data_IF_791515557621
#
_entry.id   IF_791515557621
#
_cell.length_a   1.000
_cell.length_b   1.000
_cell.length_c   1.000
_cell.angle_alpha   90.00
_cell.angle_beta   90.00
_cell.angle_gamma   90.00
#
_symmetry.space_group_name_H-M   'P 1'
#
loop_
_entity.id
_entity.type
_entity.pdbx_description
1 polymer ?
#
# COMPACT_ATOMS: atom_id res chain seq x y z
N UNK A 1 -44.51 4.35 75.92
CA UNK A 1 -43.77 5.63 75.72
C UNK A 1 -42.56 5.55 74.90
N UNK A 2 -43.26 6.39 73.32
CA UNK A 2 -42.77 7.32 72.65
C UNK A 2 -41.66 8.22 73.23
N UNK A 3 -40.88 7.97 72.33
CA UNK A 3 -40.12 9.53 72.17
C UNK A 3 -40.06 9.37 70.30
N UNK A 4 -40.60 10.50 69.87
CA UNK A 4 -41.02 10.70 68.67
C UNK A 4 -40.15 12.06 68.52
N UNK A 5 -38.62 11.71 67.25
CA UNK A 5 -37.91 12.82 67.52
C UNK A 5 -38.40 13.24 65.91
N UNK A 6 -38.99 14.07 65.64
CA UNK A 6 -38.77 14.72 64.38
C UNK A 6 -37.25 15.44 63.71
N UNK A 7 -37.03 14.55 62.51
CA UNK A 7 -35.90 14.84 61.97
C UNK A 7 -36.54 15.99 61.03
N UNK A 8 -35.84 16.96 61.45
CA UNK A 8 -35.53 18.51 60.57
C UNK A 8 -34.52 18.07 59.42
N UNK A 9 -35.39 17.43 58.79
CA UNK A 9 -34.61 17.24 57.24
C UNK A 9 -34.29 18.65 56.28
N UNK A 10 -32.47 18.45 56.64
CA UNK A 10 -31.99 19.96 56.35
C UNK A 10 -32.23 20.19 54.66
N UNK A 11 -32.93 21.13 54.09
CA UNK A 11 -33.42 21.77 52.69
C UNK A 11 -31.94 21.67 52.11
N UNK A 12 -30.53 21.55 52.51
CA UNK A 12 -29.28 21.40 51.69
C UNK A 12 -29.33 20.02 50.85
N UNK A 13 -30.26 18.68 51.75
CA UNK A 13 -29.32 18.20 50.84
C UNK A 13 -29.97 17.58 49.25
N UNK A 14 -31.33 18.17 49.35
CA UNK A 14 -32.54 18.10 47.86
C UNK A 14 -31.43 19.27 47.29
N UNK A 15 -31.09 20.26 47.19
CA UNK A 15 -30.45 21.32 46.32
C UNK A 15 -28.93 20.63 46.12
N UNK A 16 -28.43 19.78 46.80
CA UNK A 16 -27.05 18.95 46.36
C UNK A 16 -27.77 18.01 44.70
N UNK A 17 -28.62 17.83 45.06
CA UNK A 17 -28.76 16.21 44.60
C UNK A 17 -29.56 16.57 42.95
N UNK A 18 -30.26 18.01 43.32
CA UNK A 18 -30.66 18.25 41.72
C UNK A 18 -29.68 19.20 41.24
N UNK A 19 -28.51 19.53 41.87
CA UNK A 19 -27.05 20.69 41.21
C UNK A 19 -26.10 18.74 40.85
N UNK A 20 -26.57 17.96 41.27
CA UNK A 20 -25.78 16.75 41.04
C UNK A 20 -25.97 16.17 39.68
N UNK A 21 -27.57 15.47 39.44
CA UNK A 21 -28.45 15.14 38.46
C UNK A 21 -28.13 16.47 37.49
N UNK A 22 -28.15 17.60 37.23
CA UNK A 22 -28.11 18.82 36.07
C UNK A 22 -26.57 18.33 35.59
N UNK A 23 -25.44 17.98 36.43
CA UNK A 23 -24.41 17.92 36.18
C UNK A 23 -24.00 16.46 35.57
N UNK A 24 -24.57 15.92 35.42
CA UNK A 24 -24.57 14.40 34.97
C UNK A 24 -25.30 14.01 33.75
N UNK A 25 -26.39 15.13 33.74
CA UNK A 25 -27.33 15.54 32.04
C UNK A 25 -26.77 16.46 31.13
N UNK A 26 -25.62 17.20 31.93
CA UNK A 26 -24.72 18.01 30.57
C UNK A 26 -23.50 17.31 30.38
N UNK A 27 -23.12 16.48 31.18
CA UNK A 27 -21.72 15.56 30.65
C UNK A 27 -22.31 14.38 29.97
N UNK A 28 -23.37 14.08 29.57
CA UNK A 28 -23.98 12.89 28.68
C UNK A 28 -24.02 13.50 27.55
N UNK A 29 -24.52 14.85 27.54
CA UNK A 29 -24.64 15.36 26.25
C UNK A 29 -23.77 16.14 25.54
N UNK A 30 -22.53 16.37 26.45
CA UNK A 30 -21.35 16.28 25.56
C UNK A 30 -20.76 14.87 24.83
N UNK A 31 -20.91 13.99 25.68
CA UNK A 31 -20.43 12.67 25.37
C UNK A 31 -20.72 12.33 23.97
N UNK A 32 -22.64 12.27 23.99
CA UNK A 32 -22.90 11.82 22.80
C UNK A 32 -22.68 12.56 22.06
N UNK A 33 -22.67 13.57 21.86
CA UNK A 33 -21.71 14.90 20.40
C UNK A 33 -20.32 14.38 19.61
N UNK A 34 -19.67 13.83 21.04
CA UNK A 34 -18.32 13.81 20.83
C UNK A 34 -18.10 12.22 19.91
N UNK A 35 -18.96 11.21 20.51
CA UNK A 35 -19.25 10.12 19.08
C UNK A 35 -19.68 9.81 17.82
N UNK A 36 -20.52 10.95 17.47
CA UNK A 36 -21.06 11.04 15.79
C UNK A 36 -19.80 11.71 15.05
N UNK A 37 -19.32 12.73 15.93
CA UNK A 37 -17.91 13.07 15.67
C UNK A 37 -16.98 12.47 15.18
N UNK A 38 -17.11 11.23 16.18
CA UNK A 38 -15.52 10.83 15.54
C UNK A 38 -15.62 9.25 14.52
N UNK A 39 -16.86 8.94 14.38
CA UNK A 39 -17.27 7.64 13.71
C UNK A 39 -17.26 8.68 12.32
N UNK A 40 -17.05 9.79 11.75
CA UNK A 40 -17.57 10.62 10.41
C UNK A 40 -15.67 10.57 9.85
N UNK A 41 -15.07 10.62 10.68
CA UNK A 41 -13.28 10.87 10.28
C UNK A 41 -12.72 9.73 9.68
N UNK A 42 -13.25 8.30 9.83
CA UNK A 42 -12.32 6.69 10.10
C UNK A 42 -13.03 6.67 8.03
N UNK A 43 -13.57 7.14 7.73
CA UNK A 43 -13.38 6.72 6.12
C UNK A 43 -12.66 7.59 5.15
N UNK A 44 -11.46 7.80 5.74
CA UNK A 44 -10.75 8.54 4.23
C UNK A 44 -9.29 7.47 3.94
N UNK A 45 -9.86 5.70 4.10
CA UNK A 45 -8.87 5.41 3.90
C UNK A 45 -8.42 5.16 2.17
N UNK A 46 -7.65 6.67 1.83
CA UNK A 46 -7.34 6.69 0.31
C UNK A 46 -6.34 5.26 0.12
N UNK A 47 -7.03 3.94 -0.60
CA UNK A 47 -6.44 3.43 -1.45
C UNK A 47 -5.29 4.19 -2.48
N UNK A 48 -4.12 3.75 -2.15
CA UNK A 48 -2.63 4.12 -3.47
C UNK A 48 -3.16 2.86 -4.47
N UNK A 49 -3.96 3.49 -5.40
CA UNK A 49 -4.14 2.49 -6.60
C UNK A 49 -2.56 1.95 -6.95
N UNK A 50 -2.56 0.75 -6.39
CA UNK A 50 -1.09 -0.22 -7.28
C UNK A 50 -1.34 -0.25 -9.00
N UNK A 51 -0.79 0.83 -9.41
CA UNK A 51 -1.00 0.36 -11.20
C UNK A 51 0.21 -1.16 -11.54
N UNK A 52 -0.51 -2.04 -11.91
CA UNK A 52 -0.14 -3.25 -12.75
C UNK A 52 1.23 -2.62 -13.53
N UNK A 53 2.35 -3.91 -13.29
CA UNK A 53 3.49 -3.36 -14.57
C UNK A 53 2.67 -3.69 -15.60
N UNK A 54 2.99 -2.78 -16.80
CA UNK A 54 2.82 -2.93 -18.11
C UNK A 54 3.86 -3.58 -19.11
N UNK A 55 3.49 -5.04 -19.51
CA UNK A 55 4.59 -5.56 -20.23
C UNK A 55 4.60 -5.27 -21.97
N UNK A 56 3.42 -4.57 -22.04
CA UNK A 56 3.56 -4.00 -23.30
C UNK A 56 4.67 -2.71 -23.64
N UNK A 57 4.36 -1.80 -22.73
CA UNK A 57 5.68 -0.80 -21.97
C UNK A 57 6.90 -1.79 -22.40
N UNK A 58 6.95 -2.27 -21.14
CA UNK A 58 8.36 -3.93 -21.14
C UNK A 58 9.03 -3.89 -22.06
N UNK A 59 8.13 -4.41 -22.95
CA UNK A 59 8.48 -4.70 -24.44
C UNK A 59 9.16 -3.65 -25.78
N UNK A 60 8.65 -2.20 -25.37
CA UNK A 60 9.39 -1.65 -26.15
C UNK A 60 10.15 -1.05 -25.39
N UNK A 61 10.43 -0.93 -24.02
CA UNK A 61 11.98 -0.80 -23.33
C UNK A 61 12.76 -1.82 -23.59
N UNK A 62 12.56 -3.00 -23.70
CA UNK A 62 13.52 -4.16 -23.85
C UNK A 62 14.62 -3.78 -25.43
N UNK A 63 13.33 -3.83 -26.39
CA UNK A 63 13.40 -3.82 -27.78
C UNK A 63 14.58 -2.19 -27.79
N UNK A 64 14.21 -1.04 -27.18
CA UNK A 64 15.61 0.05 -27.49
C UNK A 64 16.58 0.00 -26.35
N UNK A 65 16.22 -0.94 -25.50
CA UNK A 65 18.28 -0.58 -24.48
C UNK A 65 18.86 -2.44 -24.47
N UNK A 66 17.84 -3.24 -24.63
CA UNK A 66 18.14 -4.39 -24.54
C UNK A 66 18.46 -5.61 -25.36
N UNK A 67 17.77 -5.00 -26.67
CA UNK A 67 18.08 -5.83 -27.91
C UNK A 67 19.39 -5.66 -28.70
N UNK A 68 20.66 -4.85 -28.35
CA UNK A 68 21.98 -4.83 -28.81
C UNK A 68 22.49 -6.01 -28.66
N UNK A 69 22.13 -6.59 -27.12
CA UNK A 69 23.31 -7.56 -26.81
C UNK A 69 22.28 -9.27 -26.39
N UNK A 70 20.99 -8.72 -26.41
CA UNK A 70 20.00 -10.00 -25.89
C UNK A 70 19.28 -10.22 -26.86
N UNK A 71 18.46 -11.43 -27.34
CA UNK A 71 17.45 -11.62 -27.92
C UNK A 71 16.57 -11.51 -27.45
N UNK A 72 15.46 -10.44 -27.36
CA UNK A 72 14.59 -10.11 -26.76
C UNK A 72 12.89 -10.63 -27.08
N UNK A 73 12.94 -10.83 -28.48
CA UNK A 73 11.48 -11.02 -28.95
C UNK A 73 11.98 -12.07 -30.15
N UNK A 74 10.87 -13.22 -30.51
CA UNK A 74 11.35 -14.23 -31.55
C UNK A 74 11.84 -13.70 -32.92
N UNK A 75 10.98 -12.40 -33.42
CA UNK A 75 11.70 -12.13 -34.48
C UNK A 75 13.21 -11.43 -34.59
N UNK A 76 13.63 -11.41 -33.34
CA UNK A 76 14.96 -11.05 -33.62
C UNK A 76 15.94 -12.09 -33.90
N UNK A 77 17.39 -12.19 -34.61
CA UNK A 77 17.61 -13.21 -35.30
C UNK A 77 19.47 -13.21 -34.57
N UNK A 78 19.99 -12.23 -34.07
CA UNK A 78 20.78 -11.94 -33.52
C UNK A 78 21.09 -11.39 -32.31
N UNK A 79 21.84 -12.29 -31.33
CA UNK A 79 22.90 -11.68 -29.79
C UNK A 79 24.03 -12.08 -29.83
N UNK A 80 24.43 -11.10 -28.92
CA UNK A 80 26.21 -11.14 -28.50
C UNK A 80 25.89 -12.71 -28.21
N UNK A 81 27.43 -13.62 -28.53
CA UNK A 81 27.36 -14.85 -28.08
C UNK A 81 27.50 -14.76 -26.38
N UNK A 82 27.28 -15.88 -25.92
CA UNK A 82 26.80 -16.07 -24.24
C UNK A 82 25.69 -15.38 -23.92
N UNK A 83 25.00 -14.45 -24.05
CA UNK A 83 24.22 -13.45 -23.19
C UNK A 83 22.98 -14.43 -23.59
N UNK A 84 22.25 -15.00 -22.70
CA UNK A 84 20.53 -15.38 -22.35
C UNK A 84 20.15 -14.61 -23.52
N UNK A 85 19.15 -15.02 -23.90
CA UNK A 85 18.03 -14.49 -24.45
C UNK A 85 16.50 -14.15 -23.62
N UNK A 86 15.70 -13.60 -23.34
CA UNK A 86 15.18 -13.53 -22.18
C UNK A 86 13.77 -14.71 -22.51
N UNK A 87 13.49 -14.91 -23.28
CA UNK A 87 12.94 -16.34 -23.54
C UNK A 87 13.23 -17.52 -22.13
N UNK A 88 14.74 -17.56 -22.45
CA UNK A 88 15.62 -18.61 -21.11
C UNK A 88 15.58 -17.80 -19.93
N UNK A 89 16.01 -16.62 -19.93
CA UNK A 89 16.02 -16.04 -18.65
C UNK A 89 14.15 -16.16 -18.07
N UNK A 90 13.28 -16.42 -18.74
CA UNK A 90 12.00 -16.42 -18.03
C UNK A 90 11.37 -17.86 -18.30
N UNK A 91 12.17 -18.83 -18.64
CA UNK A 91 12.15 -20.11 -18.29
C UNK A 91 13.08 -21.08 -16.98
N UNK A 92 14.05 -19.79 -16.38
CA UNK A 92 14.65 -20.02 -14.99
C UNK A 92 13.63 -20.65 -14.18
N UNK A 93 13.77 -22.08 -13.60
CA UNK A 93 13.32 -22.36 -12.06
C UNK A 93 12.74 -21.54 -10.90
N UNK A 94 14.26 -20.38 -11.04
CA UNK A 94 14.10 -19.16 -10.07
C UNK A 94 13.66 -18.08 -10.85
N UNK A 95 13.22 -17.83 -11.84
CA UNK A 95 12.90 -16.80 -12.33
C UNK A 95 11.44 -15.93 -11.15
N UNK A 96 12.11 -14.58 -11.06
CA UNK A 96 10.48 -13.93 -10.70
C UNK A 96 10.87 -12.36 -10.91
N UNK A 97 9.66 -12.64 -11.09
CA UNK A 97 9.85 -10.77 -11.91
C UNK A 97 10.30 -9.41 -11.04
N UNK A 98 10.20 -9.85 -10.17
CA UNK A 98 10.71 -8.98 -8.71
C UNK A 98 12.09 -8.87 -8.68
N UNK A 99 12.25 -9.99 -8.75
CA UNK A 99 13.71 -10.53 -8.78
C UNK A 99 14.51 -9.59 -9.76
N UNK A 100 13.78 -10.04 -11.02
CA UNK A 100 14.50 -9.18 -12.44
C UNK A 100 14.35 -7.76 -11.96
N UNK A 101 13.68 -7.13 -11.89
CA UNK A 101 13.57 -5.61 -11.53
C UNK A 101 14.06 -4.81 -10.73
N UNK A 102 14.65 -5.93 -9.75
CA UNK A 102 15.75 -5.19 -8.82
C UNK A 102 16.79 -5.37 -9.18
N UNK A 103 17.63 -6.49 -9.96
CA UNK A 103 18.20 -6.71 -10.87
C UNK A 103 18.60 -5.49 -12.28
N UNK A 104 17.51 -5.11 -12.31
CA UNK A 104 18.27 -4.10 -13.37
C UNK A 104 18.32 -2.65 -12.79
N UNK A 105 18.22 -2.71 -11.74
CA UNK A 105 18.21 -1.42 -10.98
C UNK A 105 19.44 -1.07 -10.15
N UNK A 106 20.69 -2.77 -10.12
CA UNK A 106 21.64 -2.83 -9.53
C UNK A 106 22.70 -2.46 -11.16
N UNK A 107 23.55 -1.70 -11.25
CA UNK A 107 24.56 -1.33 -12.68
C UNK A 107 25.61 -2.57 -12.27
N UNK A 108 26.02 -3.24 -12.97
CA UNK A 108 27.29 -3.90 -13.01
C UNK A 108 28.34 -4.23 -14.32
N UNK A 109 29.23 -4.62 -14.10
CA UNK A 109 30.40 -4.70 -15.01
C UNK A 109 29.66 -5.45 -16.28
N UNK A 110 28.66 -6.49 -16.70
CA UNK A 110 28.20 -7.02 -17.63
C UNK A 110 27.69 -6.31 -18.47
N UNK A 111 26.71 -5.31 -17.76
CA UNK A 111 25.33 -4.61 -18.94
C UNK A 111 26.01 -3.43 -18.44
N UNK A 112 25.56 -2.46 -19.42
CA UNK A 112 25.36 -0.89 -19.55
C UNK A 112 24.35 -0.45 -18.26
N UNK A 113 24.35 0.96 -17.47
CA UNK A 113 23.71 1.49 -16.98
C UNK A 113 22.46 2.12 -17.30
N UNK A 114 21.37 1.56 -17.36
CA UNK A 114 20.13 2.07 -18.45
C UNK A 114 19.86 3.14 -17.26
N UNK A 115 18.68 4.16 -18.28
CA UNK A 115 18.17 5.01 -17.32
C UNK A 115 17.06 4.43 -16.92
N UNK A 116 16.94 3.29 -15.87
CA UNK A 116 15.35 3.13 -15.90
C UNK A 116 15.11 3.05 -14.78
N UNK A 117 13.80 3.53 -14.43
CA UNK A 117 12.76 3.79 -13.03
C UNK A 117 12.47 2.49 -12.75
N UNK A 118 11.83 2.74 -10.95
CA UNK A 118 10.99 1.17 -10.84
C UNK A 118 10.15 0.81 -11.14
N UNK A 119 9.70 1.67 -12.03
CA UNK A 119 8.28 1.16 -12.82
C UNK A 119 8.65 0.53 -13.77
N UNK A 120 9.98 1.27 -14.74
CA UNK A 120 10.26 1.02 -15.65
C UNK A 120 10.78 -0.70 -15.99
N UNK A 121 11.56 -0.77 -15.25
CA UNK A 121 11.94 -1.93 -14.57
C UNK A 121 11.21 -3.13 -14.12
N UNK A 122 9.97 -2.88 -13.62
CA UNK A 122 8.71 -3.77 -13.29
C UNK A 122 7.84 -4.39 -14.81
N UNK A 123 8.03 -3.24 -15.93
CA UNK A 123 7.23 -3.30 -16.85
C UNK A 123 8.03 -4.23 -17.57
N UNK A 124 9.27 -3.93 -17.95
CA UNK A 124 10.72 -5.16 -18.76
C UNK A 124 10.64 -6.34 -17.75
N UNK A 125 10.23 -6.25 -16.79
CA UNK A 125 10.00 -7.89 -15.59
C UNK A 125 9.05 -8.50 -16.47
N UNK A 126 7.87 -7.99 -16.30
CA UNK A 126 6.44 -8.32 -16.40
C UNK A 126 6.74 -8.89 -17.76
N UNK A 127 7.60 -8.13 -18.62
CA UNK A 127 7.19 -8.60 -20.52
C UNK A 127 7.81 -9.84 -20.25
N UNK A 128 9.08 -10.07 -19.67
CA UNK A 128 10.01 -10.74 -19.58
C UNK A 128 9.46 -12.27 -18.98
N UNK A 129 8.41 -12.26 -18.34
CA UNK A 129 7.73 -13.13 -17.64
C UNK A 129 6.90 -13.54 -18.57
N UNK A 130 6.13 -12.71 -19.44
CA UNK A 130 5.22 -12.85 -20.18
C UNK A 130 5.95 -13.97 -21.58
N UNK A 131 7.02 -13.94 -21.49
CA UNK A 131 7.80 -14.87 -22.63
C UNK A 131 7.68 -16.44 -21.76
N UNK A 132 7.52 -16.51 -21.06
CA UNK A 132 7.55 -18.03 -20.17
C UNK A 132 6.51 -18.65 -21.09
N UNK A 133 7.02 -19.75 -22.01
CA UNK A 133 6.38 -20.74 -22.75
C UNK A 133 6.55 -21.83 -22.21
#
# INVERSE_FOLDING_TARGET
MRHESIAITCPLQAVADQRYKRSIELESCSMQICHAAILAVAFELTGSAVIAADANHGAELAKRWCATCHVVSDDQKQAVADVPPFAAVARNPDFSPEKLAFFLLDPHPKMPNFPLNRAEAADIAAYVASLRK
#
